data_IF_638430651289
#
_entry.id   IF_638430651289
#
_cell.length_a   1.000
_cell.length_b   1.000
_cell.length_c   1.000
_cell.angle_alpha   90.00
_cell.angle_beta   90.00
_cell.angle_gamma   90.00
#
_symmetry.space_group_name_H-M   'P 1'
#
loop_
_entity.id
_entity.type
_entity.pdbx_description
1 polymer ?
#
# COMPACT_ATOMS: atom_id res chain seq x y z
N UNK A 1 26.59 -3.79 8.61
CA UNK A 1 25.71 -4.37 7.62
C UNK A 1 26.46 -5.68 7.10
N UNK A 2 26.40 -6.62 7.48
CA UNK A 2 27.24 -7.85 6.79
C UNK A 2 25.95 -8.42 5.80
N UNK A 3 26.54 -8.33 4.22
CA UNK A 3 25.97 -8.67 3.17
C UNK A 3 26.91 -10.40 2.71
N UNK A 4 25.77 -11.27 2.73
CA UNK A 4 26.52 -12.07 2.22
C UNK A 4 25.20 -12.93 1.42
N UNK A 5 24.98 -14.16 0.50
CA UNK A 5 24.01 -14.22 -0.35
C UNK A 5 22.79 -14.15 -0.85
N UNK A 6 23.00 -12.42 -1.06
CA UNK A 6 21.69 -11.68 -1.27
C UNK A 6 21.14 -11.09 -0.17
N UNK A 7 21.84 -11.21 1.26
CA UNK A 7 21.09 -11.18 2.40
C UNK A 7 22.11 -10.21 3.13
N UNK A 8 20.92 -9.61 4.35
CA UNK A 8 21.71 -8.35 4.88
C UNK A 8 21.39 -8.68 6.30
N UNK A 9 22.81 -9.13 6.78
CA UNK A 9 22.77 -9.52 8.19
C UNK A 9 23.03 -8.01 9.38
N UNK A 10 22.58 -8.52 10.74
CA UNK A 10 22.72 -7.36 11.44
C UNK A 10 22.03 -7.25 12.95
N UNK A 11 22.54 -6.70 14.08
CA UNK A 11 22.32 -7.59 15.17
C UNK A 11 21.42 -6.00 15.67
N UNK A 12 20.32 -6.54 16.53
CA UNK A 12 19.61 -5.22 17.13
C UNK A 12 19.65 -5.82 18.87
N UNK A 13 19.20 -4.67 20.43
CA UNK A 13 19.15 -5.30 21.20
C UNK A 13 17.21 -4.92 21.36
N UNK A 14 16.57 -4.61 20.54
CA UNK A 14 15.69 -4.35 21.04
C UNK A 14 14.45 -4.80 19.79
N UNK A 15 13.48 -5.38 20.07
CA UNK A 15 12.22 -5.64 18.91
C UNK A 15 11.42 -4.66 18.35
N UNK A 16 11.55 -4.34 16.97
CA UNK A 16 11.12 -3.55 16.21
C UNK A 16 10.76 -3.99 14.72
N UNK A 17 10.04 -3.50 13.92
CA UNK A 17 10.16 -3.69 12.69
C UNK A 17 10.68 -2.80 11.87
N UNK A 18 11.32 -3.92 11.11
CA UNK A 18 12.96 -3.15 10.37
C UNK A 18 12.28 -3.65 8.37
N UNK A 19 12.76 -2.55 7.77
CA UNK A 19 12.63 -2.51 6.21
C UNK A 19 13.72 -2.20 5.92
N UNK A 20 14.32 -2.92 4.75
CA UNK A 20 15.60 -2.07 3.94
C UNK A 20 14.67 -2.01 2.63
N UNK A 21 15.61 -0.23 2.10
CA UNK A 21 14.93 0.36 0.97
C UNK A 21 16.43 0.84 0.29
N UNK A 22 16.10 0.46 -0.62
CA UNK A 22 16.85 1.07 -1.60
C UNK A 22 16.75 2.09 -2.60
N UNK A 23 17.08 3.27 -2.32
CA UNK A 23 16.61 4.54 -2.44
C UNK A 23 17.99 6.07 -3.05
N UNK A 24 18.16 6.15 -4.51
CA UNK A 24 18.73 6.99 -4.77
C UNK A 24 19.13 8.57 -4.03
N UNK A 25 17.90 8.85 -3.48
CA UNK A 25 17.89 10.33 -2.27
C UNK A 25 17.98 9.36 -1.13
N UNK A 26 18.67 9.09 -0.34
CA UNK A 26 18.78 8.86 1.21
C UNK A 26 17.58 9.87 2.13
N UNK A 27 17.30 11.20 1.63
CA UNK A 27 16.95 11.98 2.18
C UNK A 27 14.87 12.29 1.92
N UNK A 28 14.82 11.07 0.91
CA UNK A 28 13.37 10.92 0.29
C UNK A 28 12.52 9.44 0.90
N UNK A 29 13.68 8.63 1.03
CA UNK A 29 13.48 7.43 1.74
C UNK A 29 12.36 6.76 2.56
N UNK A 30 12.43 7.65 4.09
CA UNK A 30 11.28 7.90 4.96
C UNK A 30 9.98 8.29 4.34
N UNK A 31 9.90 9.09 3.57
CA UNK A 31 8.64 9.33 2.90
C UNK A 31 8.06 8.08 1.89
N UNK A 32 9.22 7.82 1.09
CA UNK A 32 8.46 6.69 0.47
C UNK A 32 8.16 5.68 1.68
N UNK A 33 9.10 5.26 2.36
CA UNK A 33 8.24 4.37 3.18
C UNK A 33 6.69 4.33 3.69
N UNK A 34 6.93 5.71 4.58
CA UNK A 34 5.62 5.78 4.82
C UNK A 34 4.93 5.71 4.08
N UNK A 35 4.55 6.11 2.68
CA UNK A 35 3.75 6.42 1.53
C UNK A 35 3.17 4.85 1.47
N UNK A 36 4.41 3.67 1.06
CA UNK A 36 3.96 2.47 0.74
C UNK A 36 3.31 1.66 1.72
N UNK A 37 3.82 2.27 3.02
CA UNK A 37 3.51 1.27 4.25
C UNK A 37 2.45 1.86 4.76
N UNK A 38 1.75 2.88 4.21
CA UNK A 38 -0.19 3.49 4.54
C UNK A 38 -1.24 2.11 3.37
N UNK A 39 -0.52 2.26 2.17
CA UNK A 39 -0.91 1.15 0.93
C UNK A 39 -0.93 -0.09 1.53
N UNK A 40 0.57 -0.64 1.75
CA UNK A 40 0.39 -2.12 2.31
C UNK A 40 -0.38 -2.57 3.65
N UNK A 41 -0.49 -1.85 4.58
CA UNK A 41 -1.13 -2.34 5.97
C UNK A 41 -2.67 -2.24 5.45
N UNK A 42 -3.27 -1.62 4.53
CA UNK A 42 -4.55 -1.98 4.32
C UNK A 42 -5.37 -3.49 4.26
N UNK A 43 -5.99 -3.93 4.83
CA UNK A 43 -6.52 -5.72 4.94
C UNK A 43 -7.14 -5.62 3.71
N UNK A 44 -7.15 -6.79 2.84
CA UNK A 44 -7.29 -7.39 1.39
C UNK A 44 -8.95 -7.48 1.58
N UNK A 45 -10.01 -7.15 1.46
CA UNK A 45 -11.10 -7.44 1.38
C UNK A 45 -12.00 -7.85 -0.17
N UNK A 46 -12.07 -8.97 -0.23
CA UNK A 46 -13.12 -9.32 -1.32
C UNK A 46 -14.48 -9.05 -1.62
N UNK A 47 -14.89 -7.86 -2.56
CA UNK A 47 -16.07 -7.27 -2.74
C UNK A 47 -16.86 -7.65 -3.82
N UNK A 48 -18.18 -7.36 -3.85
CA UNK A 48 -18.97 -7.36 -5.46
C UNK A 48 -19.22 -5.68 -5.36
N UNK A 49 -18.75 -5.42 -6.82
CA UNK A 49 -19.74 -3.72 -6.80
C UNK A 49 -20.69 -4.41 -7.98
N UNK A 50 -21.92 -3.34 -7.28
CA UNK A 50 -23.21 -3.78 -8.02
C UNK A 50 -23.49 -2.79 -8.42
N UNK A 51 -24.29 -2.00 -9.73
CA UNK A 51 -25.05 -0.91 -10.09
C UNK A 51 -26.15 -1.27 -10.21
N UNK A 52 -26.96 -0.78 -9.93
CA UNK A 52 -28.53 -0.43 -9.95
C UNK A 52 -29.25 0.82 -11.11
N UNK A 53 -29.91 1.05 -11.84
CA UNK A 53 -30.01 1.72 -12.71
C UNK A 53 -31.73 2.06 -12.58
N UNK A 54 -32.46 3.54 -12.40
CA UNK A 54 -33.60 3.52 -12.56
C UNK A 54 -34.04 4.83 -14.01
N UNK A 55 -34.70 4.70 -14.96
CA UNK A 55 -34.82 5.50 -15.40
C UNK A 55 -36.24 6.58 -14.86
N UNK A 56 -35.94 7.90 -14.52
CA UNK A 56 -37.22 8.44 -14.46
C UNK A 56 -37.72 9.45 -15.75
N UNK A 57 -37.17 9.61 -16.87
CA UNK A 57 -37.41 9.62 -18.17
C UNK A 57 -36.55 9.47 -19.11
N UNK A 58 -37.04 9.42 -20.28
CA UNK A 58 -36.60 8.80 -22.04
C UNK A 58 -35.20 9.11 -22.10
N UNK A 59 -35.11 10.67 -21.28
CA UNK A 59 -33.44 11.06 -21.41
C UNK A 59 -32.21 11.36 -20.45
N UNK A 60 -33.24 11.34 -19.20
CA UNK A 60 -32.65 11.02 -17.65
C UNK A 60 -33.06 9.82 -16.93
N UNK A 61 -31.56 9.16 -16.72
CA UNK A 61 -31.39 7.88 -15.54
C UNK A 61 -30.57 8.53 -14.14
N UNK A 62 -30.82 7.59 -13.45
CA UNK A 62 -30.34 7.52 -11.79
C UNK A 62 -29.71 6.16 -11.31
N UNK A 63 -28.06 6.06 -11.40
CA UNK A 63 -27.33 5.21 -11.11
C UNK A 63 -27.38 5.37 -9.70
N UNK A 64 -26.91 4.21 -9.17
CA UNK A 64 -26.48 3.61 -7.65
C UNK A 64 -25.67 2.52 -8.05
N UNK A 65 -24.31 2.92 -7.64
CA UNK A 65 -23.26 2.21 -7.37
C UNK A 65 -22.96 1.40 -6.04
#
# INVERSE_FOLDING_TARGET
LSYENECANFTTNVSARFWLADCPRTAEAVHFATMLYKELTAVPYMAKFVVFAKMNDAREGRLRC
#
